data_IF_692098460867
#
_entry.id   IF_692098460867
#
_cell.length_a   1.000
_cell.length_b   1.000
_cell.length_c   1.000
_cell.angle_alpha   90.00
_cell.angle_beta   90.00
_cell.angle_gamma   90.00
#
_symmetry.space_group_name_H-M   'P 1'
#
loop_
_entity.id
_entity.type
_entity.pdbx_description
1 polymer ?
#
# COMPACT_ATOMS: atom_id res chain seq x y z
N UNK A 1 11.37 -12.33 -7.24
CA UNK A 1 10.47 -11.44 -7.21
C UNK A 1 10.11 -10.88 -8.84
N UNK A 2 8.81 -10.86 -8.82
CA UNK A 2 8.90 -10.33 -10.45
C UNK A 2 7.55 -9.21 -10.17
N UNK A 3 7.12 -8.36 -11.14
CA UNK A 3 6.11 -7.26 -10.40
C UNK A 3 5.39 -7.95 -11.18
N UNK A 4 4.21 -7.38 -10.41
CA UNK A 4 2.56 -7.93 -11.33
C UNK A 4 1.69 -6.83 -11.55
N UNK A 5 1.94 -5.36 -10.39
CA UNK A 5 1.62 -4.32 -10.87
C UNK A 5 2.16 -3.20 -11.18
N UNK A 6 1.80 -2.33 -11.94
CA UNK A 6 2.25 -0.65 -12.39
C UNK A 6 1.51 0.20 -12.19
N UNK A 7 1.36 1.50 -11.97
CA UNK A 7 0.86 2.19 -11.78
C UNK A 7 1.32 3.47 -10.91
N UNK A 8 0.33 4.65 -11.58
CA UNK A 8 0.84 6.01 -11.39
C UNK A 8 -0.51 6.39 -11.01
N UNK A 9 -0.18 7.39 -10.20
CA UNK A 9 -1.64 8.22 -9.62
C UNK A 9 -1.31 9.47 -8.82
N UNK A 10 -1.96 10.26 -8.71
CA UNK A 10 -1.86 11.79 -8.26
C UNK A 10 -2.80 11.83 -7.02
N UNK A 11 -2.61 11.65 -6.01
CA UNK A 11 -2.83 11.60 -4.45
C UNK A 11 -3.47 12.88 -3.76
N UNK A 12 -4.71 13.37 -3.76
CA UNK A 12 -5.02 14.79 -3.84
C UNK A 12 -6.03 13.91 -1.86
N UNK A 13 -6.59 12.75 -1.70
CA UNK A 13 -7.34 12.73 -1.30
C UNK A 13 -6.72 11.40 0.21
N UNK A 14 -6.64 11.79 1.66
CA UNK A 14 -6.06 11.41 2.01
C UNK A 14 -6.61 9.63 2.31
N UNK A 15 -6.41 8.51 2.63
CA UNK A 15 -6.49 7.09 2.30
C UNK A 15 -6.75 6.66 3.83
N UNK A 16 -7.99 5.96 4.12
CA UNK A 16 -8.09 5.12 5.25
C UNK A 16 -7.09 3.93 5.23
N UNK A 17 -6.34 3.32 6.59
CA UNK A 17 -5.33 2.42 6.57
C UNK A 17 -5.92 0.89 5.76
N UNK A 18 -5.07 0.56 4.64
CA UNK A 18 -5.61 -0.51 3.74
C UNK A 18 -4.23 -1.46 3.37
N UNK A 19 -4.68 -2.89 3.08
CA UNK A 19 -4.22 -3.24 2.41
C UNK A 19 -4.07 -3.07 0.51
N UNK A 20 -3.32 -3.12 -0.09
CA UNK A 20 -2.99 -3.05 -1.28
C UNK A 20 -3.57 -4.41 -1.89
N UNK A 21 -4.64 -4.86 -3.10
CA UNK A 21 -4.81 -6.15 -3.56
C UNK A 21 -3.62 -6.45 -4.33
N UNK A 22 -3.60 -7.83 -4.15
CA UNK A 22 -2.51 -8.57 -4.60
C UNK A 22 -2.51 -10.44 -3.87
N UNK A 23 -1.91 -11.06 -4.01
CA UNK A 23 -2.22 -12.35 -3.80
C UNK A 23 -1.43 -11.86 -2.44
N UNK A 24 -1.34 -13.30 -1.17
CA UNK A 24 -1.46 -13.54 -0.20
C UNK A 24 -0.09 -13.27 0.39
N UNK A 25 0.79 -13.16 -0.16
CA UNK A 25 2.22 -13.03 -0.54
C UNK A 25 2.43 -12.16 -1.47
N UNK A 26 2.51 -10.95 -0.95
CA UNK A 26 3.43 -9.68 -1.46
C UNK A 26 3.77 -8.48 -0.95
N UNK A 27 4.51 -7.62 -1.41
CA UNK A 27 4.86 -6.35 -1.37
C UNK A 27 4.66 -5.61 -2.19
N UNK A 28 4.42 -4.08 -1.71
CA UNK A 28 4.18 -2.88 -2.67
C UNK A 28 5.17 -1.82 -2.64
N UNK A 29 5.89 -1.51 -4.04
CA UNK A 29 6.98 -0.70 -3.54
C UNK A 29 6.03 0.88 -3.86
N UNK A 30 6.01 2.16 -3.38
CA UNK A 30 5.70 3.20 -3.07
C UNK A 30 7.06 4.44 -4.02
N UNK A 31 7.03 5.06 -4.56
CA UNK A 31 7.81 5.68 -5.00
C UNK A 31 6.77 7.38 -5.05
N UNK A 32 7.26 8.02 -4.00
CA UNK A 32 7.03 8.92 -3.80
C UNK A 32 7.91 10.53 -4.38
N UNK A 33 6.87 11.18 -5.38
CA UNK A 33 7.81 12.22 -5.92
C UNK A 33 7.58 13.57 -5.15
N UNK A 34 8.69 14.53 -5.07
CA UNK A 34 8.31 15.80 -4.51
C UNK A 34 6.97 16.74 -4.56
N UNK A 35 6.52 17.20 -3.87
CA UNK A 35 5.45 18.12 -4.24
C UNK A 35 5.16 19.06 -2.59
N UNK A 36 4.70 20.14 -2.96
CA UNK A 36 4.21 21.11 -2.37
C UNK A 36 2.62 20.35 -1.59
N UNK A 37 2.32 19.60 -1.85
CA UNK A 37 1.03 18.87 -0.85
C UNK A 37 1.10 18.63 0.26
N UNK A 38 1.30 19.12 1.38
CA UNK A 38 1.76 18.43 2.20
C UNK A 38 1.07 17.11 2.83
N UNK A 39 1.93 16.33 3.31
CA UNK A 39 1.55 15.22 3.49
C UNK A 39 2.24 14.07 4.85
N UNK A 40 1.49 13.25 5.07
CA UNK A 40 2.13 12.10 6.17
C UNK A 40 1.74 10.67 5.73
N UNK A 41 2.79 9.78 6.13
CA UNK A 41 2.46 8.28 5.78
C UNK A 41 2.62 7.81 6.85
N UNK A 42 1.85 6.73 7.02
CA UNK A 42 1.33 5.80 8.57
C UNK A 42 1.57 4.59 8.04
N UNK A 43 1.69 3.34 9.16
CA UNK A 43 1.66 2.15 8.97
C UNK A 43 1.29 1.60 10.35
N UNK A 44 0.10 0.40 9.65
CA UNK A 44 -0.87 -0.16 11.60
C UNK A 44 0.03 -2.05 11.09
N UNK A 45 0.75 -2.25 12.00
CA UNK A 45 0.88 -3.73 12.09
C UNK A 45 -0.40 -4.33 12.55
N UNK A 46 -1.46 -4.57 11.28
CA UNK A 46 -2.37 -5.47 11.40
C UNK A 46 -2.29 -7.06 11.90
N UNK A 47 -1.10 -7.17 11.42
CA UNK A 47 -1.00 -8.60 11.97
C UNK A 47 -0.98 -9.04 13.04
N UNK A 48 -0.10 -8.53 13.58
CA UNK A 48 0.04 -7.91 15.38
C UNK A 48 -1.62 -7.99 16.41
N UNK A 49 -1.92 -7.09 15.25
CA UNK A 49 -3.57 -6.68 15.71
C UNK A 49 -4.41 -8.58 16.03
N UNK A 50 -4.47 -9.08 15.12
CA UNK A 50 -5.01 -9.90 14.56
C UNK A 50 -4.85 -11.33 15.26
N UNK A 51 -3.25 -11.01 15.88
CA UNK A 51 -2.69 -12.21 16.92
C UNK A 51 -3.08 -12.10 17.92
N UNK A 52 -3.23 -11.08 18.16
CA UNK A 52 -3.66 -10.26 19.85
C UNK A 52 -5.49 -10.94 20.12
N UNK A 53 -6.03 -10.76 18.87
CA UNK A 53 -7.23 -11.35 18.98
C UNK A 53 -7.35 -13.05 18.81
N UNK A 54 -6.28 -13.59 18.64
CA UNK A 54 -6.75 -14.97 18.24
C UNK A 54 -6.97 -15.50 16.91
N UNK A 55 -6.45 -14.50 15.78
CA UNK A 55 -7.35 -14.50 14.51
C UNK A 55 -6.03 -14.67 13.45
N UNK A 56 -6.69 -15.32 11.65
CA UNK A 56 -5.35 -15.40 11.05
C UNK A 56 -5.32 -13.26 10.23
N UNK A 57 -4.50 -13.36 9.97
CA UNK A 57 -4.52 -11.85 9.41
C UNK A 57 -5.77 -11.55 8.62
N UNK A 58 -6.00 -12.51 7.04
CA UNK A 58 -7.35 -12.78 6.05
C UNK A 58 -8.72 -12.37 7.42
N UNK A 59 -8.42 -13.49 8.39
CA UNK A 59 -9.90 -13.55 9.00
C UNK A 59 -9.96 -11.97 9.34
N UNK A 60 -9.02 -11.16 10.44
CA UNK A 60 -8.99 -10.04 10.91
C UNK A 60 -10.13 -8.64 9.88
N UNK A 61 -8.89 -9.02 8.46
CA UNK A 61 -9.54 -8.26 7.35
C UNK A 61 -10.90 -7.97 7.31
N UNK A 62 -11.33 -9.31 7.05
CA UNK A 62 -13.03 -9.41 6.32
C UNK A 62 -13.78 -9.24 7.62
N UNK A 63 -13.31 -9.37 9.04
CA UNK A 63 -14.34 -9.26 10.25
C UNK A 63 -13.90 -7.81 10.60
N UNK A 64 -13.19 -7.03 10.20
CA UNK A 64 -12.47 -5.89 10.72
C UNK A 64 -11.63 -4.75 9.96
N UNK A 65 -12.58 -4.65 8.76
CA UNK A 65 -12.19 -3.80 7.42
C UNK A 65 -11.96 -2.58 7.98
N UNK A 66 -10.45 -2.08 7.84
CA UNK A 66 -10.10 -0.63 8.43
C UNK A 66 -10.73 0.86 7.56
N UNK A 67 -11.24 -0.01 6.91
CA UNK A 67 -12.01 1.20 6.25
C UNK A 67 -13.53 1.63 6.57
N UNK A 68 -13.88 1.23 7.46
CA UNK A 68 -15.00 1.09 8.48
C UNK A 68 -14.05 1.62 9.74
N UNK A 69 -15.20 2.56 10.72
CA UNK A 69 -14.83 3.07 12.12
C UNK A 69 -14.34 1.64 13.64
N UNK A 70 -15.18 0.85 13.25
CA UNK A 70 -14.63 -0.54 13.88
C UNK A 70 -13.36 -1.19 13.96
N UNK A 71 -13.13 -1.37 12.49
CA UNK A 71 -11.80 -2.01 12.09
C UNK A 71 -11.09 -0.76 12.46
N UNK A 72 -10.98 0.09 12.01
CA UNK A 72 -9.83 1.64 12.37
C UNK A 72 -9.63 1.13 13.77
N UNK A 73 -10.81 1.17 14.26
CA UNK A 73 -9.75 1.46 15.82
C UNK A 73 -9.50 0.25 16.93
N UNK A 74 -9.19 -0.86 15.78
CA UNK A 74 -9.02 -2.06 16.35
C UNK A 74 -7.53 -1.94 15.74
N UNK A 75 -7.12 -1.18 14.67
CA UNK A 75 -5.44 -1.36 14.15
C UNK A 75 -4.81 0.14 14.99
N UNK A 76 -5.90 1.02 15.04
CA UNK A 76 -4.99 2.49 15.54
C UNK A 76 -4.18 2.05 16.67
N UNK A 77 -3.99 0.69 18.11
CA UNK A 77 -3.34 0.99 18.65
C UNK A 77 -1.91 -0.07 18.13
N UNK A 78 -1.43 -0.17 17.04
CA UNK A 78 -1.11 -1.05 15.97
C UNK A 78 -0.22 0.27 15.11
N UNK A 79 -0.82 1.38 15.16
CA UNK A 79 -0.41 2.44 14.36
C UNK A 79 0.99 3.16 14.20
N UNK A 80 1.63 3.92 13.81
CA UNK A 80 2.46 4.51 13.76
C UNK A 80 2.37 5.74 12.44
N UNK A 81 3.04 6.62 13.01
CA UNK A 81 3.38 8.23 11.40
C UNK A 81 4.63 8.11 11.54
N UNK A 82 4.98 8.11 10.29
CA UNK A 82 6.52 7.77 10.16
C UNK A 82 7.21 9.13 10.17
N UNK A 83 8.24 9.32 11.12
CA UNK A 83 8.67 11.08 11.72
C UNK A 83 9.63 11.07 10.69
N UNK A 84 10.16 10.58 9.65
CA UNK A 84 11.11 10.37 8.80
C UNK A 84 10.50 11.20 7.31
N UNK A 85 9.23 10.80 6.53
CA UNK A 85 8.38 11.23 5.53
C UNK A 85 8.68 12.20 5.64
N UNK A 86 9.04 12.91 4.44
CA UNK A 86 9.15 14.30 3.89
C UNK A 86 8.71 14.44 2.30
N UNK A 87 7.37 15.09 2.33
CA UNK A 87 6.74 15.16 0.94
C UNK A 87 7.32 16.00 0.36
N UNK A 88 8.55 16.55 0.32
CA UNK A 88 9.26 18.02 -0.17
C UNK A 88 10.50 16.86 -0.99
N UNK A 89 10.64 15.57 -0.49
CA UNK A 89 11.52 14.74 -0.80
C UNK A 89 11.54 13.49 -2.06
N UNK A 90 12.26 13.29 -3.02
CA UNK A 90 11.82 12.05 -3.38
C UNK A 90 12.10 10.66 -2.73
N UNK A 91 11.25 9.47 -2.06
CA UNK A 91 11.10 8.80 -1.48
C UNK A 91 10.45 7.41 -1.76
N UNK A 92 11.38 6.25 -1.41
CA UNK A 92 10.43 5.30 -2.17
C UNK A 92 10.40 4.50 -0.93
N UNK A 93 9.41 3.91 -0.15
CA UNK A 93 9.02 3.07 0.87
C UNK A 93 8.72 1.57 0.37
N UNK A 94 8.76 0.96 0.69
CA UNK A 94 8.86 -0.76 0.46
C UNK A 94 8.09 -1.48 1.82
N UNK A 95 6.90 -1.90 1.43
CA UNK A 95 5.65 -2.15 2.68
C UNK A 95 5.36 -3.44 2.06
N UNK A 96 5.37 -4.25 3.56
CA UNK A 96 4.98 -5.90 3.15
C UNK A 96 3.80 -5.68 3.61
N UNK A 97 2.85 -5.94 1.63
CA UNK A 97 1.69 -6.54 1.68
C UNK A 97 1.04 -7.53 1.94
N UNK A 98 1.67 -8.54 2.85
CA UNK A 98 1.23 -10.17 2.74
C UNK A 98 -0.17 -10.19 3.43
N UNK A 99 -1.00 -10.93 3.69
CA UNK A 99 -1.76 -11.21 4.49
C UNK A 99 -1.59 -13.31 4.04
N UNK A 100 -0.28 -13.56 4.32
CA UNK A 100 -0.53 -14.97 4.58
C UNK A 100 -0.50 -15.11 6.36
N UNK A 101 -1.22 -16.53 6.19
CA UNK A 101 -1.05 -17.10 7.44
C UNK A 101 0.03 -17.33 8.31
N UNK A 102 0.01 -17.22 9.53
CA UNK A 102 1.12 -17.22 10.27
C UNK A 102 1.64 -19.00 10.39
N UNK A 103 0.63 -19.65 9.96
CA UNK A 103 1.33 -21.26 10.05
C UNK A 103 1.68 -21.28 9.02
N UNK A 104 2.19 -20.71 8.68
CA UNK A 104 2.71 -20.98 6.96
C UNK A 104 4.57 -20.62 7.87
N UNK A 105 5.51 -21.47 7.70
CA UNK A 105 6.62 -21.52 8.29
C UNK A 105 7.17 -20.55 7.00
N UNK A 106 7.96 -19.59 7.78
CA UNK A 106 8.37 -18.46 6.68
C UNK A 106 7.66 -17.25 6.32
N UNK A 107 6.49 -17.36 6.62
CA UNK A 107 5.47 -16.39 5.95
C UNK A 107 5.83 -15.12 6.61
N UNK A 108 5.02 -14.59 5.57
CA UNK A 108 5.43 -13.03 5.80
C UNK A 108 4.62 -12.29 6.30
N UNK A 109 4.45 -11.57 7.45
CA UNK A 109 4.04 -10.71 8.09
C UNK A 109 3.81 -9.37 7.31
N UNK A 110 1.99 -9.08 6.89
CA UNK A 110 1.77 -7.75 6.32
C UNK A 110 1.96 -6.77 7.30
N UNK A 111 1.98 -5.63 6.93
CA UNK A 111 1.35 -3.96 7.56
C UNK A 111 0.21 -3.36 6.63
N UNK A 112 -0.67 -2.84 7.71
CA UNK A 112 -1.42 -1.48 6.33
C UNK A 112 -0.91 -0.33 6.50
N UNK A 113 -1.10 0.30 5.19
CA UNK A 113 -0.56 1.64 5.28
C UNK A 113 -1.80 2.85 4.90
N UNK A 114 -1.65 4.19 5.36
CA UNK A 114 -2.13 4.99 5.03
C UNK A 114 -1.82 6.29 4.40
N UNK A 115 -1.59 7.27 3.58
CA UNK A 115 -1.71 8.55 3.48
C UNK A 115 -2.51 9.51 3.71
N UNK A 116 -1.87 10.90 4.91
CA UNK A 116 -3.09 11.72 4.92
C UNK A 116 -2.37 12.63 4.28
N UNK A 117 -3.43 13.21 3.45
CA UNK A 117 -3.37 15.08 2.61
C UNK A 117 -4.39 15.74 3.89
N UNK A 118 -4.32 16.60 4.59
CA UNK A 118 -4.59 17.27 5.72
C UNK A 118 -4.89 18.36 4.98
N UNK A 119 -4.49 19.03 3.49
CA UNK A 119 -5.38 20.45 2.38
C UNK A 119 -4.61 19.64 1.16
N UNK A 120 -5.89 19.43 0.78
CA UNK A 120 -5.67 19.06 -0.63
C UNK A 120 -5.15 20.22 -1.62
N UNK A 121 -4.63 20.52 -2.76
CA UNK A 121 -4.23 21.20 -3.77
C UNK A 121 -4.22 21.03 -5.07
N UNK A 122 -5.97 21.04 -5.87
CA UNK A 122 -5.60 20.74 -7.15
C UNK A 122 -4.78 21.24 -8.22
N UNK A 123 -4.06 22.19 -7.79
CA UNK A 123 -3.14 22.94 -8.89
C UNK A 123 -2.43 22.39 -8.91
N UNK A 124 -1.50 21.80 -8.11
CA UNK A 124 -0.54 21.22 -8.06
C UNK A 124 -0.72 19.51 -7.88
N UNK A 125 0.58 18.74 -8.61
CA UNK A 125 0.21 17.19 -8.42
C UNK A 125 0.96 16.77 -7.37
N UNK A 126 0.98 15.85 -6.74
CA UNK A 126 1.68 14.64 -5.80
C UNK A 126 1.21 13.49 -6.38
N UNK A 127 2.34 13.19 -6.97
CA UNK A 127 2.28 12.10 -7.88
C UNK A 127 3.29 10.44 -7.10
N UNK A 128 2.14 9.51 -6.76
CA UNK A 128 3.08 8.12 -6.54
C UNK A 128 2.78 7.52 -7.53
N UNK A 129 3.57 6.37 -7.73
CA UNK A 129 4.84 5.03 -8.42
C UNK A 129 4.21 4.21 -7.31
N UNK A 130 3.30 2.83 -8.12
CA UNK A 130 2.88 1.97 -7.42
C UNK A 130 3.57 0.88 -8.21
N UNK A 131 3.96 -0.13 -7.28
CA UNK A 131 4.24 -1.33 -7.66
C UNK A 131 4.09 -2.34 -6.65
N UNK A 132 3.44 -3.27 -7.78
CA UNK A 132 3.06 -4.67 -6.55
C UNK A 132 4.31 -5.46 -6.96
N UNK A 133 4.66 -5.84 -5.86
CA UNK A 133 6.24 -7.16 -6.11
C UNK A 133 5.57 -8.52 -5.50
N UNK A 134 5.54 -9.70 -6.41
CA UNK A 134 4.94 -10.96 -5.53
C UNK A 134 6.29 -12.00 -5.89
N UNK A 135 6.44 -13.07 -5.32
CA UNK A 135 7.33 -14.39 -5.29
C UNK A 135 7.13 -14.97 -7.05
N UNK A 136 8.44 -14.75 -7.06
CA UNK A 136 8.58 -15.20 -8.64
C UNK A 136 8.27 -17.04 -8.76
N UNK A 137 7.51 -17.37 -9.38
CA UNK A 137 6.71 -18.91 -9.09
C UNK A 137 7.15 -18.75 -11.04
N UNK A 138 8.39 -20.13 -11.02
CA UNK A 138 9.09 -20.07 -12.12
C UNK A 138 8.04 -21.35 -12.84
N UNK A 139 7.48 -21.85 -12.57
CA UNK A 139 6.40 -22.80 -13.26
C UNK A 139 4.71 -21.84 -13.80
N UNK A 140 5.18 -20.47 -13.40
CA UNK A 140 4.25 -19.86 -14.12
C UNK A 140 5.15 -18.92 -15.23
N UNK A 141 4.11 -18.73 -16.67
CA UNK A 141 5.31 -18.35 -17.37
C UNK A 141 5.08 -16.75 -17.03
N UNK A 142 6.00 -15.78 -17.22
CA UNK A 142 6.13 -14.93 -16.63
C UNK A 142 5.24 -14.02 -17.49
N UNK A 143 4.29 -13.18 -17.33
CA UNK A 143 3.12 -12.72 -17.87
C UNK A 143 3.59 -11.38 -18.09
N UNK A 144 4.93 -11.10 -18.93
CA UNK A 144 5.33 -10.02 -19.03
C UNK A 144 4.14 -9.34 -19.43
N UNK A 145 3.70 -8.38 -18.94
CA UNK A 145 2.66 -7.68 -19.70
C UNK A 145 3.36 -6.09 -20.28
N UNK A 146 3.59 -6.20 -21.20
CA UNK A 146 4.75 -5.41 -21.98
C UNK A 146 3.63 -4.23 -22.22
N UNK A 147 2.81 -4.36 -22.55
CA UNK A 147 1.45 -2.89 -22.63
C UNK A 147 1.39 -2.46 -21.26
N UNK A 148 1.42 -3.43 -19.96
CA UNK A 148 1.35 -2.10 -18.57
C UNK A 148 2.80 -1.80 -18.57
N UNK A 149 3.70 -2.14 -18.57
CA UNK A 149 5.36 -1.67 -18.47
C UNK A 149 5.46 -0.64 -19.76
N UNK A 150 4.73 -0.42 -21.09
CA UNK A 150 5.07 0.36 -21.66
C UNK A 150 4.28 1.68 -21.19
N UNK A 151 2.68 1.66 -20.86
CA UNK A 151 1.77 2.38 -20.50
C UNK A 151 2.69 2.90 -18.90
N UNK A 152 3.10 2.33 -18.49
CA UNK A 152 3.21 2.99 -16.97
C UNK A 152 4.62 3.88 -17.17
N UNK A 153 5.78 3.44 -18.14
CA UNK A 153 6.52 4.39 -18.50
C UNK A 153 6.87 5.24 -19.61
N UNK A 154 5.63 5.55 -20.31
CA UNK A 154 5.45 6.11 -21.38
C UNK A 154 4.20 7.23 -21.20
N UNK A 155 3.37 7.05 -20.05
CA UNK A 155 1.87 7.41 -20.00
C UNK A 155 2.64 9.05 -19.23
N UNK A 156 1.55 10.01 -19.91
CA UNK A 156 1.78 11.49 -19.53
C UNK A 156 0.62 11.52 -19.16
N UNK A 157 -0.21 10.93 -18.72
CA UNK A 157 -1.54 10.81 -18.26
C UNK A 157 -1.30 10.01 -16.70
N UNK A 158 -1.58 10.75 -15.36
CA UNK A 158 -1.48 10.55 -13.87
C UNK A 158 -3.12 10.04 -13.55
N UNK A 159 -3.53 9.08 -13.39
CA UNK A 159 -5.03 8.57 -12.72
C UNK A 159 -4.47 9.62 -11.38
N UNK A 160 -6.64 9.95 -11.35
CA UNK A 160 -6.39 10.73 -10.39
C UNK A 160 -7.20 9.88 -9.09
N UNK A 161 -6.26 9.56 -7.99
CA UNK A 161 -6.47 8.84 -7.06
C UNK A 161 -8.14 9.36 -6.67
N UNK A 162 -8.96 8.45 -6.76
CA UNK A 162 -10.80 8.57 -6.39
C UNK A 162 -11.21 7.34 -5.72
N UNK A 163 -10.83 8.07 -3.86
CA UNK A 163 -11.69 7.08 -3.27
C UNK A 163 -12.68 7.57 -2.71
N UNK A 164 -13.53 6.99 -3.02
CA UNK A 164 -15.36 7.18 -2.28
C UNK A 164 -15.34 5.89 -1.28
#
# INVERSE_FOLDING_TARGET
MCYQSLGRFDQQVSTKFHLDGGPAASYLMLGYEPSSVASTLALADYSRAAQDLGMQPREFLDRFNPMFPDGANRVAPYAVTLSWFDHRRPQIVVINNSSQSWVIPQGQLGVLHCGKIPVPDPSVSRVINSTLMVEYDPSTEPGDDFDMVRRFLETESIARSSYN
#
